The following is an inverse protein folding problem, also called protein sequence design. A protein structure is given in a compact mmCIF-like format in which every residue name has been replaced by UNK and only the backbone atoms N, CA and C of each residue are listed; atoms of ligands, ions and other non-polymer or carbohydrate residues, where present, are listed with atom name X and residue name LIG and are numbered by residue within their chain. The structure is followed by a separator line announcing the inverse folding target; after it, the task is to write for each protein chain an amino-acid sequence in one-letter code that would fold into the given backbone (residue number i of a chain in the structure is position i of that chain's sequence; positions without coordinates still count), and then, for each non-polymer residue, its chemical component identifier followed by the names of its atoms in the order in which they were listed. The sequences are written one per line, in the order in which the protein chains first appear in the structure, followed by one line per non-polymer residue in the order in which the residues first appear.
data_IF_780817533384
#
_entry.id   IF_780817533384
#
_cell.length_a   1.000
_cell.length_b   1.000
_cell.length_c   1.000
_cell.angle_alpha   90.00
_cell.angle_beta   90.00
_cell.angle_gamma   90.00
#
_symmetry.space_group_name_H-M   'P 1'
#
loop_
_entity.id
_entity.type
_entity.pdbx_description
1 polymer ?
#
# COMPACT_ATOMS: atom_id res chain seq x y z
N UNK A 1 4.96 -31.27 8.50
CA UNK A 1 4.41 -29.99 8.53
C UNK A 1 3.59 -30.15 6.92
N UNK A 2 1.99 -30.09 6.86
CA UNK A 2 1.85 -30.67 5.47
C UNK A 2 1.62 -29.45 4.79
N UNK A 3 2.60 -29.41 3.25
CA UNK A 3 2.21 -28.69 2.29
C UNK A 3 1.03 -27.73 2.10
N UNK A 4 0.08 -28.39 2.59
CA UNK A 4 -1.36 -27.18 2.75
C UNK A 4 -1.27 -26.14 3.61
N UNK A 5 -0.81 -26.34 4.74
CA UNK A 5 -0.49 -25.43 5.88
C UNK A 5 0.52 -24.68 5.81
N UNK A 6 1.34 -24.55 4.64
CA UNK A 6 2.44 -23.66 4.53
C UNK A 6 1.93 -22.91 3.84
N UNK A 7 1.27 -23.02 2.49
CA UNK A 7 0.52 -22.47 1.37
C UNK A 7 -0.27 -21.27 2.27
N UNK A 8 -1.44 -22.04 3.02
CA UNK A 8 -1.98 -20.81 4.20
C UNK A 8 -0.96 -20.15 4.90
N UNK A 9 -0.39 -20.26 5.47
CA UNK A 9 0.80 -19.53 6.51
C UNK A 9 0.99 -18.21 5.00
N UNK A 10 1.06 -18.71 3.81
CA UNK A 10 2.05 -17.69 3.35
C UNK A 10 0.85 -16.73 2.66
N UNK A 11 -0.23 -17.14 2.42
CA UNK A 11 -1.12 -16.04 1.53
C UNK A 11 -1.72 -15.41 3.13
N UNK A 12 -1.51 -15.48 4.15
CA UNK A 12 -2.26 -14.85 5.26
C UNK A 12 -0.73 -13.78 5.53
N UNK A 13 0.14 -14.01 5.37
CA UNK A 13 1.53 -13.42 5.94
C UNK A 13 1.39 -12.30 4.35
N UNK A 14 1.27 -13.06 3.34
CA UNK A 14 1.15 -11.64 2.32
C UNK A 14 0.03 -10.28 2.22
N UNK A 15 -1.12 -10.99 3.15
CA UNK A 15 -2.21 -10.08 3.14
C UNK A 15 -2.03 -9.45 4.41
N UNK A 16 -1.53 -9.65 5.73
CA UNK A 16 -0.69 -9.25 6.64
C UNK A 16 0.24 -8.28 6.32
N UNK A 17 1.25 -8.53 5.33
CA UNK A 17 2.15 -7.36 4.60
C UNK A 17 1.31 -5.98 3.90
N UNK A 18 0.66 -6.82 2.98
CA UNK A 18 -0.38 -5.84 2.21
C UNK A 18 -1.33 -4.61 3.57
N UNK A 19 -2.01 -5.30 3.75
CA UNK A 19 -2.50 -4.43 5.14
C UNK A 19 -1.21 -3.07 5.78
N UNK A 20 -0.06 -3.72 6.10
CA UNK A 20 1.03 -2.98 7.04
C UNK A 20 1.32 -1.81 5.92
N UNK A 21 1.19 -2.42 4.58
CA UNK A 21 2.26 -1.30 3.58
C UNK A 21 1.20 0.00 2.99
N UNK A 22 -0.20 -0.25 3.45
CA UNK A 22 -1.32 0.73 3.52
C UNK A 22 -1.46 1.72 4.13
N UNK A 23 -1.09 0.87 5.98
CA UNK A 23 -1.93 1.60 7.26
C UNK A 23 -3.11 1.22 7.29
N UNK A 24 -3.73 -0.11 7.22
CA UNK A 24 -4.91 -0.36 7.25
C UNK A 24 -4.99 -0.76 8.81
N UNK A 25 -4.22 -0.56 9.50
CA UNK A 25 -4.21 -1.60 11.05
C UNK A 25 -5.08 -1.88 11.59
N UNK A 26 -6.25 -1.33 11.25
CA UNK A 26 -7.58 -1.76 12.24
C UNK A 26 -7.87 -3.07 11.72
N UNK A 27 -7.51 -3.26 9.76
CA UNK A 27 -8.19 -4.24 9.29
C UNK A 27 -7.08 -5.82 9.74
N UNK A 28 -5.83 -5.32 10.41
CA UNK A 28 -4.99 -6.80 10.75
C UNK A 28 -5.45 -7.41 11.58
N UNK A 29 -5.98 -6.99 12.52
CA UNK A 29 -6.69 -7.68 13.72
C UNK A 29 -7.89 -8.59 13.15
N UNK A 30 -8.82 -7.93 12.04
CA UNK A 30 -9.92 -9.13 11.44
C UNK A 30 -9.49 -10.13 10.77
N UNK A 31 -8.06 -9.41 10.09
CA UNK A 31 -7.49 -11.04 8.86
C UNK A 31 -6.69 -11.93 9.84
N UNK A 32 -6.49 -11.40 11.31
CA UNK A 32 -5.64 -12.43 12.42
C UNK A 32 -6.65 -13.42 12.95
N UNK A 33 -8.11 -12.70 13.50
CA UNK A 33 -9.21 -13.08 13.77
C UNK A 33 -9.66 -14.67 12.82
N UNK A 34 -9.46 -14.21 11.51
CA UNK A 34 -9.73 -15.39 10.20
C UNK A 34 -9.18 -16.20 10.36
N UNK A 35 -7.81 -16.02 10.73
CA UNK A 35 -6.59 -17.28 10.14
C UNK A 35 -6.94 -17.95 11.29
N UNK A 36 -7.47 -17.33 12.56
CA UNK A 36 -7.54 -18.62 13.71
C UNK A 36 -8.64 -19.05 13.27
N UNK A 37 -9.90 -18.76 12.79
CA UNK A 37 -11.12 -19.35 12.55
C UNK A 37 -10.44 -20.09 11.45
N UNK A 38 -9.73 -20.29 10.22
CA UNK A 38 -9.32 -21.45 9.32
C UNK A 38 -8.80 -22.30 10.26
N UNK A 39 -8.30 -22.16 10.96
CA UNK A 39 -7.26 -23.37 11.60
C UNK A 39 -8.11 -23.88 12.79
N UNK A 40 -9.81 -23.62 12.79
CA UNK A 40 -10.50 -23.96 14.36
C UNK A 40 -10.04 -23.92 15.10
N UNK A 41 -9.38 -22.39 15.53
CA UNK A 41 -9.17 -21.76 16.48
C UNK A 41 -10.04 -21.07 17.23
N UNK A 42 -10.86 -21.11 18.36
CA UNK A 42 -11.33 -20.77 19.02
C UNK A 42 -11.16 -19.50 19.39
N UNK A 43 -9.59 -19.26 19.98
CA UNK A 43 -9.39 -18.17 20.70
C UNK A 43 -9.72 -16.59 19.95
N UNK A 44 -9.89 -15.54 20.00
CA UNK A 44 -9.47 -14.71 19.67
C UNK A 44 -8.06 -13.80 19.75
N UNK A 45 -7.52 -13.67 18.37
CA UNK A 45 -5.93 -13.18 18.91
C UNK A 45 -6.07 -11.97 19.12
N UNK A 46 -5.16 -11.36 19.83
CA UNK A 46 -4.85 -10.31 20.67
C UNK A 46 -3.47 -9.57 20.25
N UNK A 47 -3.32 -8.16 20.31
CA UNK A 47 -2.33 -7.11 19.60
C UNK A 47 -0.67 -8.33 20.32
N UNK A 48 -1.00 -9.23 21.21
CA UNK A 48 0.76 -10.10 21.58
C UNK A 48 0.40 -10.96 20.88
N UNK A 49 -0.68 -11.79 20.30
CA UNK A 49 -0.57 -12.35 19.36
C UNK A 49 0.21 -12.06 18.02
N UNK A 50 -0.45 -11.29 17.86
CA UNK A 50 0.25 -10.62 16.35
C UNK A 50 1.28 -9.89 16.15
N UNK A 51 1.59 -9.64 17.31
CA UNK A 51 2.81 -9.26 17.31
C UNK A 51 3.95 -10.76 17.90
N UNK A 52 3.76 -11.78 18.24
CA UNK A 52 4.65 -12.80 17.49
C UNK A 52 4.75 -13.30 16.74
N UNK A 53 3.26 -13.21 15.92
CA UNK A 53 3.04 -13.36 14.27
C UNK A 53 4.02 -13.39 13.29
N UNK A 54 3.88 -12.33 13.29
CA UNK A 54 4.91 -11.36 12.80
C UNK A 54 6.56 -11.29 12.69
N UNK A 55 6.66 -11.63 14.06
CA UNK A 55 8.06 -11.80 14.36
C UNK A 55 8.72 -13.42 13.82
N UNK A 56 7.63 -14.36 14.47
CA UNK A 56 7.86 -15.74 13.75
C UNK A 56 7.91 -15.57 12.31
N UNK A 57 7.26 -15.16 11.18
CA UNK A 57 6.65 -14.35 9.57
C UNK A 57 7.87 -13.45 9.36
N UNK A 58 8.74 -13.17 9.74
CA UNK A 58 9.96 -11.85 10.28
C UNK A 58 10.37 -11.87 8.41
N UNK A 59 10.66 -12.74 8.10
CA UNK A 59 11.07 -13.79 6.49
C UNK A 59 9.78 -12.96 5.52
N UNK A 60 8.83 -13.02 5.67
CA UNK A 60 7.79 -12.12 4.64
C UNK A 60 7.39 -11.48 4.81
N UNK A 61 6.56 -10.76 6.15
CA UNK A 61 6.65 -9.64 7.15
C UNK A 61 7.37 -8.54 7.66
N UNK A 62 7.28 -7.78 6.90
CA UNK A 62 8.44 -6.45 7.34
C UNK A 62 7.59 -5.18 7.95
N UNK A 63 8.34 -4.73 8.85
CA UNK A 63 7.17 -2.92 9.37
C UNK A 63 7.49 -2.59 8.72
N UNK A 64 7.18 -1.98 7.51
CA UNK A 64 7.61 -0.49 6.95
C UNK A 64 7.05 0.18 7.37
N UNK A 65 7.98 1.69 7.43
CA UNK A 65 7.40 2.99 7.79
C UNK A 65 6.53 3.10 6.53
N UNK A 66 5.27 3.76 6.72
CA UNK A 66 4.90 4.25 5.65
C UNK A 66 6.10 5.58 4.88
N UNK A 67 5.73 5.44 3.61
CA UNK A 67 6.84 6.73 2.86
C UNK A 67 6.13 7.71 3.30
N UNK A 68 7.12 8.62 3.45
CA UNK A 68 6.34 10.34 4.01
C UNK A 68 4.91 10.71 2.87
N UNK A 69 5.47 10.30 1.55
CA UNK A 69 4.11 10.61 0.86
C UNK A 69 3.03 10.11 0.60
N UNK A 70 2.83 8.73 0.76
CA UNK A 70 1.94 8.10 1.25
C UNK A 70 0.92 8.68 2.14
N UNK A 71 1.09 8.78 3.49
CA UNK A 71 0.64 9.12 4.16
C UNK A 71 0.34 10.48 4.01
N UNK A 72 1.10 11.52 3.95
CA UNK A 72 0.63 13.54 3.16
C UNK A 72 -0.23 13.00 1.88
N UNK A 73 -0.51 11.96 1.37
CA UNK A 73 -1.49 12.01 0.19
C UNK A 73 -2.58 11.20 0.84
N UNK A 74 -2.65 10.26 2.26
CA UNK A 74 -3.99 9.97 2.29
C UNK A 74 -4.30 10.71 3.37
N UNK A 75 -3.91 11.67 4.08
CA UNK A 75 -4.28 12.84 5.00
C UNK A 75 -5.20 14.00 4.41
N UNK A 76 -4.48 14.52 2.99
CA UNK A 76 -4.63 15.50 2.49
C UNK A 76 -5.55 15.17 0.89
N UNK A 77 -5.71 14.09 0.71
CA UNK A 77 -6.77 13.41 -0.15
C UNK A 77 -8.33 13.83 0.05
N UNK A 78 -8.51 14.37 0.36
CA UNK A 78 -10.29 14.67 0.88
C UNK A 78 -10.82 14.87 -0.45
N UNK A 79 -12.62 14.51 -0.23
CA UNK A 79 -13.69 14.86 -1.06
C UNK A 79 -13.01 15.83 -1.99
N UNK A 80 -13.01 17.05 -1.12
CA UNK A 80 -13.06 18.65 -1.70
C UNK A 80 -12.25 18.38 -2.63
N UNK A 81 -10.58 17.91 -1.89
CA UNK A 81 -9.65 18.27 -3.04
C UNK A 81 -9.38 17.19 -4.05
N UNK A 82 -10.45 16.16 -4.12
CA UNK A 82 -10.34 14.97 -5.14
C UNK A 82 -10.95 16.20 -6.13
N UNK A 83 -12.53 16.90 -5.86
CA UNK A 83 -13.30 16.94 -7.06
C UNK A 83 -12.57 18.48 -7.77
N UNK A 84 -11.67 18.74 -6.77
CA UNK A 84 -10.86 20.35 -7.26
C UNK A 84 -9.66 19.82 -7.99
N UNK A 85 -8.74 18.55 -7.48
CA UNK A 85 -8.01 17.80 -8.59
C UNK A 85 -8.90 17.32 -10.34
N UNK A 86 -9.98 16.65 -10.09
CA UNK A 86 -10.48 16.34 -11.26
C UNK A 86 -11.31 17.44 -11.88
N UNK A 87 -11.78 18.61 -11.60
CA UNK A 87 -12.00 20.08 -12.02
C UNK A 87 -10.61 20.40 -12.99
N UNK A 88 -9.77 20.62 -11.99
CA UNK A 88 -8.15 21.50 -12.77
C UNK A 88 -8.00 20.63 -13.75
N UNK A 89 -7.53 19.44 -13.79
CA UNK A 89 -7.20 18.69 -15.05
C UNK A 89 -8.20 18.36 -16.30
N UNK A 90 -9.30 18.76 -15.86
CA UNK A 90 -10.54 18.42 -16.63
C UNK A 90 -10.93 19.91 -17.42
N UNK A 91 -10.52 21.12 -16.44
CA UNK A 91 -10.27 22.20 -17.27
C UNK A 91 -8.81 22.50 -18.27
N UNK A 92 -7.69 21.75 -18.06
CA UNK A 92 -6.43 21.78 -18.53
C UNK A 92 -6.92 21.24 -19.71
N UNK A 93 -7.21 19.85 -19.68
CA UNK A 93 -7.75 18.92 -21.02
C UNK A 93 -8.34 19.84 -22.00
N UNK A 94 -9.48 20.44 -21.60
CA UNK A 94 -10.24 21.33 -22.67
C UNK A 94 -9.23 22.27 -23.50
N UNK A 95 -9.01 23.09 -22.26
CA UNK A 95 -7.76 24.02 -22.86
C UNK A 95 -7.25 23.54 -23.76
N UNK A 96 -6.49 22.55 -23.77
CA UNK A 96 -5.06 21.96 -24.51
C UNK A 96 -5.87 21.24 -25.86
N UNK A 97 -6.70 21.12 -25.72
CA UNK A 97 -7.71 20.28 -26.78
C UNK A 97 -7.39 18.48 -26.54
N UNK A 98 -7.28 18.35 -25.61
CA UNK A 98 -6.52 16.95 -25.05
C UNK A 98 -7.69 15.67 -24.79
N UNK A 99 -9.01 16.46 -24.67
CA UNK A 99 -10.16 15.19 -24.32
C UNK A 99 -10.01 14.25 -25.08
N UNK A 100 -10.24 13.92 -26.28
CA UNK A 100 -9.83 13.04 -27.35
C UNK A 100 -8.70 12.66 -27.36
N UNK A 101 -7.88 12.84 -26.94
CA UNK A 101 -6.31 12.40 -27.38
C UNK A 101 -5.77 12.28 -26.12
N UNK A 102 -6.38 10.61 -26.02
CA UNK A 102 -5.25 9.98 -24.54
C UNK A 102 -3.69 9.68 -24.87
N UNK A 103 -3.51 9.45 -25.93
CA UNK A 103 -2.13 8.96 -26.55
C UNK A 103 -1.27 10.51 -26.24
N UNK A 104 -1.62 11.29 -26.24
CA UNK A 104 -0.42 12.72 -25.98
C UNK A 104 -0.51 13.29 -24.45
N UNK A 105 -0.85 11.60 -23.19
CA UNK A 105 -1.09 12.25 -22.17
C UNK A 105 -0.10 10.72 -21.47
N UNK A 106 -0.19 9.55 -21.90
CA UNK A 106 0.36 8.70 -20.98
C UNK A 106 2.08 8.25 -21.27
N UNK A 107 2.80 9.70 -21.96
CA UNK A 107 4.21 9.54 -21.66
C UNK A 107 4.58 10.55 -20.53
N UNK A 108 4.21 11.05 -19.85
CA UNK A 108 4.32 12.30 -18.71
C UNK A 108 4.67 11.27 -17.27
N UNK A 109 4.88 10.10 -17.39
CA UNK A 109 5.37 8.92 -16.14
C UNK A 109 6.86 8.15 -16.25
N UNK A 110 7.07 7.86 -17.67
CA UNK A 110 8.25 7.73 -18.13
C UNK A 110 9.06 8.14 -18.54
N UNK A 111 9.18 9.41 -18.22
CA UNK A 111 10.04 10.67 -18.49
C UNK A 111 10.26 10.78 -17.49
N UNK A 112 11.25 9.95 -16.51
CA UNK A 112 11.63 10.30 -15.35
C UNK A 112 12.52 11.39 -15.23
N UNK A 113 11.75 12.54 -14.66
CA UNK A 113 12.75 13.92 -14.63
C UNK A 113 14.15 13.78 -13.50
N UNK A 114 15.31 13.35 -14.49
CA UNK A 114 16.11 13.52 -14.05
C UNK A 114 16.89 14.09 -13.10
N UNK A 115 16.73 14.39 -12.01
CA UNK A 115 16.87 15.09 -11.01
C UNK A 115 18.55 15.71 -11.22
N UNK A 116 18.84 16.31 -11.25
CA UNK A 116 20.23 16.87 -11.48
C UNK A 116 20.47 17.29 -10.17
N UNK A 117 19.78 17.25 -9.27
CA UNK A 117 20.55 17.64 -7.86
C UNK A 117 21.35 16.63 -7.17
N UNK A 118 21.49 15.17 -7.91
CA UNK A 118 22.22 14.75 -6.93
C UNK A 118 23.68 14.57 -7.94
N UNK A 119 24.67 15.90 -7.32
CA UNK A 119 25.90 16.40 -6.94
C UNK A 119 26.37 14.76 -6.10
N UNK A 120 26.94 13.58 -7.38
CA UNK A 120 27.57 12.44 -6.62
C UNK A 120 29.16 13.22 -6.28
N UNK A 121 28.79 13.23 -4.79
CA UNK A 121 30.37 13.13 -3.83
C UNK A 121 31.23 12.05 -3.92
N UNK A 122 32.24 11.70 -4.63
CA UNK A 122 33.14 10.36 -4.86
C UNK A 122 34.33 11.39 -3.94
N UNK A 123 34.24 10.44 -2.98
CA UNK A 123 35.56 10.60 -2.09
C UNK A 123 36.12 9.48 -1.91
#
# INVERSE_FOLDING_TARGET
MSSSVKMHNKNYSALIQLLLDYGYNDLIMTVAVDYMKSLNIVETPGQKWLNHFIQRHSDQIKWKKEQKLERARAENFNESTRKAWFQLLKTELIKLDLMDKPAQIFNADESGFADKTKESWVV
#
